data_IF_106704672206
#
_entry.id   IF_106704672206
#
_cell.length_a   1.000
_cell.length_b   1.000
_cell.length_c   1.000
_cell.angle_alpha   90.00
_cell.angle_beta   90.00
_cell.angle_gamma   90.00
#
_symmetry.space_group_name_H-M   'P 1'
#
loop_
_entity.id
_entity.type
_entity.pdbx_description
1 polymer ?
#
# COMPACT_ATOMS: atom_id res chain seq x y z
N UNK A 1 -2.11 -9.49 -8.26
CA UNK A 1 -2.48 -7.90 -7.98
C UNK A 1 -1.62 -7.00 -8.64
N UNK A 2 -1.90 -5.98 -9.43
CA UNK A 2 -0.81 -5.01 -9.40
C UNK A 2 -1.49 -4.19 -8.73
N UNK A 3 -0.22 -3.53 -8.14
CA UNK A 3 0.21 -2.43 -7.56
C UNK A 3 1.02 -1.28 -8.40
N UNK A 4 0.77 -0.23 -7.75
CA UNK A 4 1.47 1.23 -8.22
C UNK A 4 1.82 1.49 -7.38
N UNK A 5 3.60 2.03 -7.10
CA UNK A 5 4.02 2.92 -6.51
C UNK A 5 4.10 4.04 -6.72
N UNK A 6 3.32 4.85 -6.23
CA UNK A 6 3.14 6.47 -7.00
C UNK A 6 4.44 7.13 -6.75
N UNK A 7 5.14 7.77 -8.53
CA UNK A 7 5.89 8.40 -8.91
C UNK A 7 7.37 7.03 -8.77
N UNK A 8 6.73 5.90 -8.95
CA UNK A 8 7.50 5.29 -9.71
C UNK A 8 7.29 3.77 -10.55
N UNK A 9 6.20 3.52 -10.28
CA UNK A 9 5.70 2.59 -11.32
C UNK A 9 5.56 1.69 -10.60
N UNK A 10 4.20 0.47 -11.86
CA UNK A 10 4.06 -0.87 -11.19
C UNK A 10 4.50 -1.61 -11.38
N UNK A 11 3.97 -2.83 -10.02
CA UNK A 11 4.38 -4.11 -9.79
C UNK A 11 3.74 -5.02 -10.22
N UNK A 12 3.67 -7.38 -10.34
CA UNK A 12 2.84 -7.58 -9.85
C UNK A 12 3.09 -8.33 -8.79
N UNK A 13 2.46 -8.84 -8.33
CA UNK A 13 2.41 -9.59 -6.47
C UNK A 13 1.71 -11.17 -6.19
N UNK A 14 2.14 -11.82 -6.05
CA UNK A 14 1.44 -13.22 -6.20
C UNK A 14 0.81 -12.86 -4.44
N UNK A 15 -0.16 -13.90 -4.56
CA UNK A 15 -1.06 -14.07 -3.56
C UNK A 15 0.03 -13.79 -1.74
N UNK A 16 0.75 -14.36 -1.80
CA UNK A 16 1.90 -14.57 -0.42
C UNK A 16 2.26 -12.55 -0.12
N UNK A 17 2.36 -12.32 -1.10
CA UNK A 17 2.91 -11.04 -1.10
C UNK A 17 1.95 -10.13 -0.44
N UNK A 18 0.74 -10.15 -1.52
CA UNK A 18 -0.36 -9.23 -1.21
C UNK A 18 -1.04 -9.56 0.12
N UNK A 19 -1.05 -10.77 1.29
CA UNK A 19 -1.42 -11.09 2.03
C UNK A 19 -0.25 -10.12 3.65
N UNK A 20 0.83 -10.55 2.60
CA UNK A 20 2.08 -9.76 3.72
C UNK A 20 1.38 -7.43 3.74
N UNK A 21 1.33 -7.20 2.64
CA UNK A 21 1.05 -6.20 2.06
C UNK A 21 -0.64 -5.81 2.89
N UNK A 22 -1.41 -6.44 3.08
CA UNK A 22 -2.51 -6.39 3.61
C UNK A 22 -2.32 -6.37 5.04
N UNK A 23 -1.78 -6.82 5.83
CA UNK A 23 -1.38 -6.98 7.17
C UNK A 23 -0.47 -5.47 7.05
N UNK A 24 0.67 -4.98 6.74
CA UNK A 24 1.00 -3.52 6.42
C UNK A 24 -0.34 -2.80 6.59
N UNK A 25 -0.99 -2.65 5.60
CA UNK A 25 -2.41 -1.99 5.70
C UNK A 25 -2.69 -1.88 6.47
N UNK A 26 -3.47 -2.82 7.34
CA UNK A 26 -4.36 -2.43 8.13
C UNK A 26 -3.53 -2.04 10.23
N UNK A 27 -2.15 -2.40 10.00
CA UNK A 27 -1.19 -1.90 10.54
C UNK A 27 -0.81 -0.06 10.55
N UNK A 28 -1.17 0.00 9.37
CA UNK A 28 -1.35 1.89 8.72
C UNK A 28 -2.58 2.31 9.27
N UNK A 29 -3.64 1.74 8.86
CA UNK A 29 -5.08 1.98 9.74
C UNK A 29 -5.14 2.03 11.12
N UNK A 30 -4.43 1.19 11.80
CA UNK A 30 -4.73 1.11 13.07
C UNK A 30 -3.70 2.50 13.27
N UNK A 31 -2.04 2.54 13.03
CA UNK A 31 -1.46 3.96 13.45
C UNK A 31 -2.28 5.43 12.90
N UNK A 32 -3.05 5.68 11.89
CA UNK A 32 -3.75 6.60 11.53
C UNK A 32 -4.95 7.01 12.93
N UNK A 33 -5.86 5.68 13.27
CA UNK A 33 -6.55 6.04 13.99
C UNK A 33 -6.29 6.51 15.79
N UNK A 34 -4.74 6.11 15.58
CA UNK A 34 -4.57 6.34 17.08
C UNK A 34 -3.43 7.57 16.76
N UNK A 35 -3.51 8.17 15.57
CA UNK A 35 -2.68 9.93 15.33
C UNK A 35 -0.85 10.00 15.77
N UNK A 36 -0.97 8.63 14.86
CA UNK A 36 0.41 8.38 15.06
C UNK A 36 1.04 8.73 13.74
N UNK A 37 1.18 9.76 13.29
CA UNK A 37 2.01 10.20 11.79
C UNK A 37 3.26 9.29 11.44
N UNK A 38 4.44 9.58 12.69
CA UNK A 38 5.73 8.71 12.45
C UNK A 38 5.27 7.37 12.08
N UNK A 39 4.47 6.42 12.74
CA UNK A 39 4.42 5.47 12.48
C UNK A 39 3.71 4.89 11.11
N UNK A 40 2.65 6.07 10.62
CA UNK A 40 1.94 5.68 9.56
C UNK A 40 3.33 5.96 8.77
N UNK A 41 3.69 6.73 8.40
CA UNK A 41 4.89 6.99 7.50
C UNK A 41 5.88 5.98 7.53
N UNK A 42 6.71 5.40 8.81
CA UNK A 42 7.14 4.11 9.19
C UNK A 42 6.59 2.89 8.12
N UNK A 43 5.37 2.78 8.06
CA UNK A 43 4.50 1.71 7.83
C UNK A 43 4.18 1.63 6.25
N UNK A 44 4.19 2.90 5.60
CA UNK A 44 4.33 2.96 4.14
C UNK A 44 5.18 2.95 3.93
N UNK A 45 6.72 3.23 3.98
CA UNK A 45 8.04 2.64 3.74
C UNK A 45 8.08 1.31 3.69
N UNK A 46 7.69 0.46 4.37
CA UNK A 46 7.60 -1.13 4.81
C UNK A 46 6.94 -1.06 3.75
N UNK A 47 5.40 -0.96 3.27
CA UNK A 47 4.72 -1.60 2.39
C UNK A 47 5.07 -1.16 0.62
N UNK A 48 6.06 0.17 0.38
CA UNK A 48 6.99 0.50 -0.71
C UNK A 48 8.20 -0.78 -0.59
N UNK A 49 8.80 -0.59 0.44
CA UNK A 49 9.52 -2.00 0.28
C UNK A 49 9.27 -3.35 -0.30
N UNK A 50 8.56 -3.76 0.57
CA UNK A 50 7.95 -5.01 0.44
C UNK A 50 7.28 -5.37 -1.12
N UNK A 51 7.04 -4.27 -1.57
CA UNK A 51 5.89 -3.91 -3.20
C UNK A 51 7.48 -4.53 -3.84
N UNK A 52 8.41 -3.65 -3.64
CA UNK A 52 9.44 -3.48 -4.66
C UNK A 52 10.64 -4.98 -4.38
N UNK A 53 10.55 -5.46 -2.95
CA UNK A 53 11.29 -6.87 -2.89
C UNK A 53 10.77 -7.98 -3.39
N UNK A 54 9.11 -7.96 -3.11
CA UNK A 54 8.36 -8.98 -3.80
C UNK A 54 7.82 -9.51 -5.04
N UNK A 55 7.36 -7.90 -5.80
CA UNK A 55 7.05 -7.82 -6.52
C UNK A 55 8.11 -7.91 -8.34
N UNK A 56 7.31 -7.89 -9.08
CA UNK A 56 8.06 -8.02 -10.39
C UNK A 56 7.40 -7.01 -10.92
N UNK A 57 8.79 -5.66 -11.71
CA UNK A 57 8.30 -4.59 -11.96
C UNK A 57 7.74 -4.59 -13.30
N UNK A 58 6.53 -3.95 -13.80
CA UNK A 58 6.20 -3.83 -15.27
C UNK A 58 6.72 -2.77 -16.07
N UNK A 59 6.60 -3.10 -17.54
CA UNK A 59 7.14 -2.37 -17.81
C UNK A 59 6.59 -0.93 -18.07
N UNK A 60 7.30 0.08 -18.40
CA UNK A 60 6.67 1.69 -18.60
C UNK A 60 5.69 2.06 -19.23
N UNK A 61 5.64 1.12 -20.26
CA UNK A 61 4.36 1.03 -21.28
C UNK A 61 3.40 0.62 -21.02
N UNK A 62 3.58 -0.27 -19.69
CA UNK A 62 2.37 -1.46 -19.82
C UNK A 62 0.74 -0.21 -19.18
N UNK A 63 -0.09 -0.41 -19.66
CA UNK A 63 -1.44 -0.26 -20.03
C UNK A 63 -2.15 -0.97 -19.04
N UNK A 64 -2.09 -1.77 -17.97
CA UNK A 64 -2.61 -3.07 -17.25
C UNK A 64 -2.90 -1.62 -15.87
N UNK A 65 -4.47 -1.64 -15.11
CA UNK A 65 -4.76 -0.61 -14.28
C UNK A 65 -4.52 -1.34 -12.72
N UNK A 66 -3.99 -0.39 -12.09
CA UNK A 66 -3.70 -0.87 -11.34
C UNK A 66 -5.05 -1.31 -9.72
N UNK A 67 -4.94 -2.13 -9.62
CA UNK A 67 -5.98 -2.47 -8.07
C UNK A 67 -5.59 -1.89 -7.03
N UNK A 68 -4.35 -1.53 -6.72
CA UNK A 68 -3.78 -0.99 -5.39
C UNK A 68 -2.53 0.27 -5.79
N UNK A 69 -2.74 1.30 -5.75
CA UNK A 69 -1.49 2.36 -5.24
C UNK A 69 -1.67 2.71 -3.72
N UNK A 70 -0.42 2.36 -3.32
CA UNK A 70 0.90 3.00 -2.23
C UNK A 70 1.19 4.55 -2.47
N UNK A 71 0.75 5.29 -1.58
CA UNK A 71 0.84 6.39 -1.39
C UNK A 71 2.38 6.83 -1.14
N UNK A 72 3.08 8.10 -1.48
CA UNK A 72 4.69 8.53 -0.55
C UNK A 72 4.61 8.13 0.66
N UNK A 73 5.53 7.81 1.35
CA UNK A 73 5.69 7.30 2.77
C UNK A 73 6.05 8.97 3.35
N UNK A 74 5.76 9.95 2.77
CA UNK A 74 6.22 11.24 3.16
C UNK A 74 4.50 12.15 3.47
N UNK A 75 3.75 10.87 2.97
CA UNK A 75 2.39 11.32 3.46
C UNK A 75 2.27 12.27 4.82
N UNK A 76 1.29 13.34 5.25
CA UNK A 76 0.74 14.12 6.22
C UNK A 76 0.02 13.01 6.67
N UNK A 77 -0.32 12.81 7.88
CA UNK A 77 -1.48 12.42 8.70
C UNK A 77 -2.85 12.67 8.26
N UNK A 78 -3.01 13.80 7.74
CA UNK A 78 -4.68 14.78 7.36
C UNK A 78 -4.51 13.86 6.18
N UNK A 79 -3.79 13.52 5.39
CA UNK A 79 -3.73 13.09 4.27
C UNK A 79 -4.15 11.44 4.36
N UNK A 80 -3.65 10.67 5.42
CA UNK A 80 -3.50 9.42 5.18
C UNK A 80 -5.15 8.91 6.11
N UNK A 81 -5.41 9.96 7.01
CA UNK A 81 -6.82 9.78 7.25
C UNK A 81 -7.93 9.82 6.34
N UNK A 82 -7.73 10.73 5.62
CA UNK A 82 -8.12 10.45 3.51
C UNK A 82 -8.45 8.96 2.71
N UNK A 83 -7.31 9.12 3.19
CA UNK A 83 -6.99 7.50 2.58
C UNK A 83 -7.43 6.51 3.07
N UNK A 84 -6.96 6.16 4.86
CA UNK A 84 -7.37 5.27 5.37
C UNK A 84 -8.95 5.19 6.27
N UNK A 85 -9.53 5.36 5.73
CA UNK A 85 -10.70 5.77 6.30
C UNK A 85 -11.51 4.57 7.50
N UNK A 86 -10.76 3.70 7.43
CA UNK A 86 -11.15 2.30 8.55
C UNK A 86 -11.69 1.39 7.51
N UNK A 87 -11.00 1.44 6.06
CA UNK A 87 -10.87 -0.19 5.17
C UNK A 87 -9.72 0.10 5.10
N UNK A 88 -8.65 0.89 4.89
CA UNK A 88 -7.53 0.80 3.93
C UNK A 88 -7.31 1.25 3.03
N UNK A 89 -6.01 0.38 2.41
CA UNK A 89 -6.15 0.97 0.80
C UNK A 89 -6.32 -0.92 0.32
N UNK A 90 -6.18 -1.56 0.76
CA UNK A 90 -6.71 -2.69 -0.26
C UNK A 90 -7.98 -2.81 -0.09
N UNK A 91 -8.65 -2.92 -0.79
CA UNK A 91 -10.05 -3.72 -0.98
C UNK A 91 -10.47 -4.89 0.52
N UNK A 92 -11.29 -5.06 1.09
CA UNK A 92 -11.90 -5.59 1.70
C UNK A 92 -11.89 -7.02 1.05
N UNK A 93 -10.57 -7.65 1.12
CA UNK A 93 -10.30 -8.78 0.64
C UNK A 93 -11.14 -9.76 1.03
N UNK A 94 -12.17 -10.49 0.21
CA UNK A 94 -13.48 -11.36 1.01
C UNK A 94 -12.86 -12.49 1.13
N UNK A 95 -13.60 -12.96 2.32
CA UNK A 95 -13.00 -14.23 3.20
C UNK A 95 -13.32 -14.96 2.42
N UNK A 96 -11.88 -15.13 1.95
CA UNK A 96 -11.27 -16.31 1.07
C UNK A 96 -11.94 -17.17 1.61
#
# INVERSE_FOLDING_TARGET
MIVRLMGEGQYTLDDDAVQGLNELDNQVVAAVEADDEENVQRLLGMMAAAVRSRGEKLPDDALDPSDLVVPPEDLSLEEARELFNGEGLIPDLPAR
#
